data_IF_728615973898
#
_entry.id   IF_728615973898
#
_cell.length_a   1.000
_cell.length_b   1.000
_cell.length_c   1.000
_cell.angle_alpha   90.00
_cell.angle_beta   90.00
_cell.angle_gamma   90.00
#
_symmetry.space_group_name_H-M   'P 1'
#
loop_
_entity.id
_entity.type
_entity.pdbx_description
1 polymer ?
#
# COMPACT_ATOMS: atom_id res chain seq x y z
N UNK A 1 9.32 -3.78 -23.13
CA UNK A 1 9.79 -3.10 -21.53
C UNK A 1 11.22 -3.84 -21.24
N UNK A 2 12.19 -3.16 -20.89
CA UNK A 2 13.55 -3.37 -20.15
C UNK A 2 13.16 -4.46 -18.59
N UNK A 3 13.76 -5.50 -18.42
CA UNK A 3 13.25 -6.17 -17.23
C UNK A 3 14.20 -4.93 -16.04
N UNK A 4 13.58 -5.35 -15.09
CA UNK A 4 13.70 -4.57 -14.30
C UNK A 4 14.85 -5.24 -13.49
N UNK A 5 16.25 -4.73 -13.19
CA UNK A 5 16.62 -5.25 -11.62
C UNK A 5 16.72 -4.59 -11.09
N UNK A 6 16.98 -5.38 -9.30
CA UNK A 6 16.81 -5.24 -8.37
C UNK A 6 18.25 -4.41 -7.68
N UNK A 7 17.70 -2.96 -7.47
CA UNK A 7 19.26 -2.23 -6.41
C UNK A 7 19.06 -2.79 -5.17
N UNK A 8 18.26 -3.44 -4.37
CA UNK A 8 18.25 -3.23 -2.95
C UNK A 8 17.37 -5.02 -2.62
N UNK A 9 17.94 -5.83 -2.27
CA UNK A 9 17.14 -6.96 -1.84
C UNK A 9 15.53 -6.56 -0.96
N UNK A 10 14.42 -7.63 -1.17
CA UNK A 10 12.99 -7.14 -0.44
C UNK A 10 13.66 -8.41 0.37
N UNK A 11 12.96 -8.08 1.43
CA UNK A 11 12.53 -9.26 3.00
C UNK A 11 10.92 -9.07 3.14
N UNK A 12 10.63 -10.41 3.77
CA UNK A 12 9.04 -10.21 4.48
C UNK A 12 9.28 -9.36 5.52
N UNK A 13 8.40 -9.46 5.92
CA UNK A 13 8.11 -8.96 7.44
C UNK A 13 8.29 -9.65 8.53
N UNK A 14 8.63 -10.63 8.26
CA UNK A 14 9.48 -11.57 9.26
C UNK A 14 11.20 -11.47 9.44
N UNK A 15 11.54 -11.25 7.86
CA UNK A 15 12.57 -10.47 7.75
C UNK A 15 13.32 -12.10 6.92
N UNK A 16 12.58 -13.22 6.52
CA UNK A 16 12.96 -14.08 5.47
C UNK A 16 13.37 -13.22 4.30
N UNK A 17 14.54 -13.29 3.47
CA UNK A 17 14.90 -12.82 2.02
C UNK A 17 14.10 -12.99 1.14
N UNK A 18 13.20 -12.44 0.26
CA UNK A 18 12.43 -13.26 -0.62
C UNK A 18 13.12 -12.83 -2.04
N UNK A 19 13.70 -11.40 -2.49
CA UNK A 19 14.05 -11.69 -3.30
C UNK A 19 15.95 -10.82 -3.18
N UNK A 20 17.10 -10.90 -3.96
CA UNK A 20 18.69 -10.54 -3.69
C UNK A 20 18.70 -9.39 -4.70
N UNK A 21 19.72 -8.39 -4.33
CA UNK A 21 19.72 -7.39 -4.60
C UNK A 21 20.37 -7.79 -6.21
N UNK A 22 20.23 -7.16 -7.64
CA UNK A 22 20.73 -8.06 -9.20
C UNK A 22 19.98 -8.71 -9.22
N UNK A 23 18.77 -9.52 -8.96
CA UNK A 23 18.04 -10.65 -9.47
C UNK A 23 17.08 -9.44 -10.39
N UNK A 24 16.54 -9.57 -11.44
CA UNK A 24 16.06 -9.43 -12.72
C UNK A 24 14.42 -10.02 -12.18
N UNK A 25 13.78 -8.94 -12.70
CA UNK A 25 12.19 -9.36 -12.03
C UNK A 25 11.66 -9.85 -13.42
N UNK A 26 11.26 -10.88 -13.56
CA UNK A 26 10.11 -11.53 -14.22
C UNK A 26 9.24 -12.48 -13.86
N UNK A 27 8.17 -12.79 -14.74
CA UNK A 27 7.63 -13.45 -13.98
C UNK A 27 7.39 -15.39 -13.52
N UNK A 28 9.23 -15.66 -14.25
CA UNK A 28 9.17 -16.75 -13.80
C UNK A 28 9.93 -16.49 -11.85
N UNK A 29 10.67 -15.47 -12.25
CA UNK A 29 10.86 -15.13 -10.61
C UNK A 29 10.03 -15.10 -10.17
N UNK A 30 8.70 -14.08 -9.73
CA UNK A 30 7.35 -13.37 -9.27
C UNK A 30 6.54 -14.97 -9.48
N UNK A 31 6.59 -15.55 -9.80
CA UNK A 31 6.23 -17.46 -9.90
C UNK A 31 6.45 -17.70 -8.92
N UNK A 32 8.17 -18.18 -9.04
CA UNK A 32 8.74 -18.53 -7.97
C UNK A 32 8.57 -18.34 -6.63
N UNK A 33 8.82 -17.06 -6.12
CA UNK A 33 8.36 -15.98 -5.14
C UNK A 33 7.03 -16.58 -4.40
N UNK A 34 6.00 -16.49 -5.52
CA UNK A 34 4.41 -17.24 -5.10
C UNK A 34 4.20 -18.40 -4.57
N UNK A 35 5.35 -19.19 -4.98
CA UNK A 35 4.61 -20.43 -4.85
C UNK A 35 5.94 -20.67 -4.01
N UNK A 36 6.94 -19.99 -3.22
CA UNK A 36 7.71 -20.46 -2.23
C UNK A 36 6.65 -20.64 -0.50
N UNK A 37 6.17 -19.34 -1.13
CA UNK A 37 5.08 -19.33 0.10
C UNK A 37 4.32 -20.35 0.71
N UNK A 38 4.01 -21.26 -0.57
CA UNK A 38 3.06 -22.16 0.00
C UNK A 38 1.61 -22.08 0.06
N UNK A 39 0.74 -23.33 -0.08
CA UNK A 39 -0.39 -23.10 -0.33
C UNK A 39 -1.91 -22.56 1.01
N UNK A 40 -0.84 -22.11 2.09
CA UNK A 40 -1.67 -21.63 3.48
C UNK A 40 -2.23 -20.44 2.99
N UNK A 41 -3.62 -20.60 2.46
CA UNK A 41 -4.38 -19.27 2.53
C UNK A 41 -4.52 -18.47 4.16
N UNK A 42 -3.79 -17.76 4.47
CA UNK A 42 -3.80 -17.42 5.79
C UNK A 42 -5.12 -16.37 5.91
N UNK A 43 -5.89 -16.77 7.30
CA UNK A 43 -7.06 -15.78 7.33
C UNK A 43 -7.12 -14.34 7.23
N UNK A 44 -7.82 -13.59 6.70
CA UNK A 44 -8.22 -12.39 6.72
C UNK A 44 -8.95 -11.84 7.84
N UNK A 45 -8.51 -10.45 8.14
CA UNK A 45 -9.23 -10.19 9.34
C UNK A 45 -9.61 -8.32 8.80
N UNK A 46 -10.91 -8.04 9.39
CA UNK A 46 -11.32 -6.16 8.92
C UNK A 46 -9.94 -5.64 9.30
N UNK A 47 -9.38 -4.63 8.53
CA UNK A 47 -8.77 -3.64 8.92
C UNK A 47 -9.49 -2.53 9.85
N UNK A 48 -10.55 -2.07 9.82
CA UNK A 48 -11.09 -1.37 11.03
C UNK A 48 -11.39 -1.89 12.06
N UNK A 49 -11.08 -2.97 12.22
CA UNK A 49 -11.24 -3.76 13.77
C UNK A 49 -9.70 -4.29 14.03
N UNK A 50 -8.85 -3.66 13.42
CA UNK A 50 -7.43 -3.90 13.55
C UNK A 50 -6.77 -2.89 14.53
N UNK A 51 -6.43 -3.11 15.90
CA UNK A 51 -5.68 -2.26 16.61
C UNK A 51 -6.77 -0.97 17.04
N UNK A 52 -6.76 0.19 16.96
CA UNK A 52 -7.15 1.79 16.48
C UNK A 52 -7.81 2.20 15.11
N UNK A 53 -7.61 1.41 14.75
CA UNK A 53 -7.89 2.09 12.57
C UNK A 53 -8.99 2.77 12.77
N UNK A 54 -10.21 2.33 13.31
CA UNK A 54 -11.51 2.88 13.54
C UNK A 54 -11.46 4.32 13.76
N UNK A 55 -10.50 4.10 14.86
CA UNK A 55 -10.72 5.47 15.93
C UNK A 55 -10.39 6.32 15.37
N UNK A 56 -8.81 6.21 14.72
CA UNK A 56 -8.18 6.94 13.76
C UNK A 56 -8.78 7.53 12.60
N UNK A 57 -9.09 6.29 11.72
CA UNK A 57 -10.14 7.43 10.93
C UNK A 57 -11.08 8.15 11.33
N UNK A 58 -12.22 7.95 11.67
CA UNK A 58 -12.92 8.65 12.25
C UNK A 58 -12.62 10.07 12.77
N UNK A 59 -11.64 10.20 13.88
CA UNK A 59 -10.90 11.17 14.47
C UNK A 59 -10.19 11.93 13.04
N UNK A 60 -9.66 11.45 12.10
CA UNK A 60 -9.31 11.86 11.19
C UNK A 60 -10.43 12.99 10.32
N UNK A 61 -11.36 12.03 10.04
CA UNK A 61 -12.59 12.70 9.17
C UNK A 61 -12.89 14.05 9.89
N UNK A 62 -12.92 13.84 11.18
CA UNK A 62 -13.39 14.97 12.16
C UNK A 62 -12.69 16.25 12.39
N UNK A 63 -11.63 16.60 11.50
CA UNK A 63 -10.17 17.14 11.44
C UNK A 63 -10.25 18.10 10.15
N UNK A 64 -9.77 19.16 9.89
CA UNK A 64 -8.70 19.68 8.33
C UNK A 64 -7.52 18.83 8.27
N UNK A 65 -7.53 18.68 7.20
CA UNK A 65 -7.71 19.28 6.00
C UNK A 65 -9.42 18.18 5.33
N UNK A 66 -8.91 16.66 6.20
CA UNK A 66 -9.88 15.84 5.67
C UNK A 66 -11.41 16.13 5.63
N UNK A 67 -11.89 17.14 6.69
CA UNK A 67 -12.99 17.35 6.58
C UNK A 67 -13.53 18.94 6.31
N UNK A 68 -12.62 19.50 5.06
CA UNK A 68 -13.18 20.17 3.90
C UNK A 68 -13.69 19.44 2.92
N UNK A 69 -12.93 18.49 2.54
CA UNK A 69 -13.52 17.46 1.80
C UNK A 69 -14.85 16.24 2.06
N UNK A 70 -14.61 15.28 2.92
CA UNK A 70 -16.09 14.77 3.56
C UNK A 70 -16.34 15.31 4.97
N UNK A 71 -17.34 15.68 4.78
CA UNK A 71 -17.70 17.00 5.46
C UNK A 71 -19.60 16.12 5.83
N UNK A 72 -20.32 15.43 4.90
CA UNK A 72 -21.18 15.43 4.69
C UNK A 72 -21.61 13.96 6.10
N UNK A 73 -22.51 13.79 6.83
CA UNK A 73 -23.00 12.89 7.75
C UNK A 73 -23.18 11.24 6.48
N UNK A 74 -23.87 11.65 5.59
CA UNK A 74 -24.31 10.45 4.28
C UNK A 74 -23.11 10.27 3.84
N UNK A 75 -21.72 11.21 3.77
CA UNK A 75 -20.97 10.42 2.52
C UNK A 75 -19.97 9.91 3.95
N UNK A 76 -19.48 9.93 4.95
CA UNK A 76 -19.22 9.36 6.39
C UNK A 76 -20.05 8.24 6.26
N UNK A 77 -20.83 7.68 6.25
CA UNK A 77 -21.80 6.75 6.04
C UNK A 77 -21.99 5.53 5.32
N UNK A 78 -21.37 6.50 4.05
CA UNK A 78 -21.41 5.89 2.89
C UNK A 78 -19.62 5.31 2.57
N UNK A 79 -18.70 6.03 2.80
CA UNK A 79 -17.14 5.29 2.88
C UNK A 79 -16.87 4.18 3.71
N UNK A 80 -17.46 4.60 4.90
CA UNK A 80 -17.65 3.81 6.16
C UNK A 80 -17.95 2.08 6.33
N UNK A 81 -19.27 2.16 5.58
CA UNK A 81 -20.09 1.17 5.01
C UNK A 81 -19.06 0.15 4.06
N UNK A 82 -18.60 0.56 3.08
CA UNK A 82 -17.50 0.07 2.53
C UNK A 82 -15.88 -0.15 3.08
N UNK A 83 -15.11 0.83 3.69
CA UNK A 83 -13.72 0.71 4.35
C UNK A 83 -13.72 -0.45 5.61
N UNK A 84 -15.42 -0.69 6.03
CA UNK A 84 -15.63 -2.01 7.00
C UNK A 84 -15.69 -3.28 6.23
N UNK A 85 -15.67 -3.29 4.56
CA UNK A 85 -15.52 -4.76 4.28
C UNK A 85 -14.32 -4.76 3.39
N UNK A 86 -13.30 -4.17 3.82
CA UNK A 86 -11.22 -4.32 3.75
C UNK A 86 -10.84 -4.69 5.03
N UNK A 87 -10.15 -6.22 4.23
CA UNK A 87 -9.57 -6.82 4.80
C UNK A 87 -8.62 -7.38 4.69
N UNK A 88 -7.30 -7.38 5.34
CA UNK A 88 -5.86 -8.12 4.97
C UNK A 88 -5.76 -9.33 5.88
N UNK A 89 -4.58 -10.55 5.40
CA UNK A 89 -3.93 -11.16 6.54
C UNK A 89 -2.79 -10.50 7.60
N UNK A 90 -2.53 -10.93 8.50
CA UNK A 90 -1.94 -10.36 9.86
C UNK A 90 -0.46 -9.59 9.26
N UNK A 91 -0.28 -9.91 8.25
CA UNK A 91 1.39 -9.39 7.76
C UNK A 91 0.89 -8.02 7.14
N UNK A 92 0.28 -7.89 6.75
CA UNK A 92 -0.27 -6.76 5.56
C UNK A 92 -0.39 -5.57 7.38
N UNK A 93 -1.81 -5.76 7.82
CA UNK A 93 -2.53 -5.42 9.15
C UNK A 93 -0.98 -5.12 10.27
N UNK A 94 -0.16 -6.15 10.62
CA UNK A 94 0.68 -5.50 11.21
C UNK A 94 2.05 -4.45 10.60
N UNK A 95 1.96 -4.41 9.67
CA UNK A 95 2.71 -3.02 8.47
C UNK A 95 2.15 -1.71 9.14
N UNK A 96 1.26 -2.13 9.25
CA UNK A 96 -0.02 -0.91 9.57
C UNK A 96 0.27 -0.38 11.26
N UNK A 97 0.68 -1.09 11.64
CA UNK A 97 0.76 -0.53 12.96
C UNK A 97 1.85 -0.49 13.05
N UNK A 98 3.15 -0.81 12.74
CA UNK A 98 4.39 -0.44 12.53
C UNK A 98 4.76 0.76 11.93
N UNK A 99 4.02 1.09 10.80
CA UNK A 99 4.10 2.59 10.57
C UNK A 99 3.54 3.33 11.75
N UNK A 100 2.24 3.18 12.06
CA UNK A 100 1.74 3.66 13.12
C UNK A 100 2.76 4.59 14.56
N UNK A 101 3.60 3.49 15.04
CA UNK A 101 4.77 3.10 15.79
C UNK A 101 6.03 4.32 15.49
N UNK A 102 6.51 3.26 14.19
CA UNK A 102 7.68 3.88 13.52
C UNK A 102 7.51 4.90 12.79
N UNK A 103 6.22 5.35 11.99
CA UNK A 103 6.35 6.33 10.73
C UNK A 103 5.45 7.09 10.61
N UNK A 104 4.82 7.60 11.67
CA UNK A 104 3.41 8.12 12.03
C UNK A 104 2.43 9.08 10.84
N UNK A 105 3.63 9.72 10.02
CA UNK A 105 2.96 10.32 8.77
C UNK A 105 2.98 9.40 7.67
N UNK A 106 3.58 8.31 7.45
CA UNK A 106 2.96 7.52 6.54
C UNK A 106 2.01 6.63 7.27
N UNK A 107 1.49 6.41 8.05
CA UNK A 107 0.10 5.76 8.87
C UNK A 107 -0.83 7.05 8.47
N UNK A 108 -0.38 7.70 8.96
CA UNK A 108 -1.45 9.01 8.64
C UNK A 108 -2.29 8.96 7.14
N UNK A 109 -0.98 9.20 6.14
CA UNK A 109 -1.33 9.36 4.73
C UNK A 109 -1.71 8.16 4.49
N UNK A 110 -1.76 6.86 4.56
CA UNK A 110 -2.48 5.52 4.43
C UNK A 110 -3.97 6.05 4.79
N UNK A 111 -3.88 6.26 5.94
CA UNK A 111 -5.65 6.10 6.74
C UNK A 111 -6.01 7.72 5.45
N UNK A 112 -5.60 8.38 5.14
CA UNK A 112 -5.99 9.82 4.46
C UNK A 112 -6.46 9.23 2.85
N UNK A 113 -5.42 8.44 2.37
CA UNK A 113 -5.50 8.14 1.24
C UNK A 113 -6.75 6.81 0.79
N UNK A 114 -6.59 5.90 2.07
CA UNK A 114 -7.92 5.20 2.40
C UNK A 114 -9.28 6.46 2.38
N UNK A 115 -9.60 6.89 3.14
CA UNK A 115 -10.91 7.70 2.94
C UNK A 115 -10.88 8.80 1.51
N UNK A 116 -10.14 9.03 1.21
CA UNK A 116 -10.45 9.64 0.00
C UNK A 116 -10.68 8.94 -1.42
N UNK A 117 -9.45 7.82 -1.58
CA UNK A 117 -10.18 7.23 -2.59
C UNK A 117 -11.35 5.98 -2.77
N UNK A 118 -11.51 6.09 -1.40
CA UNK A 118 -13.09 5.00 -1.19
C UNK A 118 -14.02 6.05 -1.63
N UNK A 119 -14.28 7.30 -1.03
CA UNK A 119 -14.72 8.55 -1.63
C UNK A 119 -15.35 8.19 -3.16
N UNK A 120 -13.84 9.19 -3.75
CA UNK A 120 -14.14 8.96 -4.85
C UNK A 120 -14.50 7.74 -5.51
N UNK A 121 -14.44 6.59 -5.35
CA UNK A 121 -15.15 5.21 -6.00
C UNK A 121 -16.50 5.44 -5.96
N UNK A 122 -17.08 5.82 -4.66
CA UNK A 122 -18.26 6.00 -4.28
C UNK A 122 -18.82 7.21 -5.61
N UNK A 123 -18.13 7.80 -5.86
CA UNK A 123 -18.50 8.94 -7.45
C UNK A 123 -18.34 8.26 -8.56
N UNK A 124 -17.37 7.12 -9.35
CA UNK A 124 -17.29 6.95 -10.32
C UNK A 124 -17.37 5.74 -10.21
N UNK A 125 -17.78 4.59 -9.65
CA UNK A 125 -17.99 3.21 -9.59
C UNK A 125 -19.27 2.66 -9.20
N UNK A 126 -20.20 2.52 -10.43
CA UNK A 126 -21.29 2.04 -9.83
C UNK A 126 -21.76 0.80 -9.11
N UNK A 127 -20.72 -0.88 -9.10
CA UNK A 127 -20.80 -1.92 -8.60
C UNK A 127 -20.27 -1.52 -7.24
N UNK A 128 -20.80 -2.45 -5.99
CA UNK A 128 -20.41 -2.08 -5.04
C UNK A 128 -18.84 -2.63 -4.70
N UNK A 129 -19.16 -4.35 -4.86
CA UNK A 129 -17.86 -5.08 -5.07
C UNK A 129 -16.70 -4.55 -5.91
N UNK A 130 -16.95 -3.92 -6.98
CA UNK A 130 -15.75 -3.14 -7.67
C UNK A 130 -15.53 -2.31 -6.30
N UNK A 131 -16.26 -1.45 -6.16
CA UNK A 131 -15.91 -0.27 -5.13
C UNK A 131 -14.91 -0.26 -3.88
N UNK A 132 -15.40 -1.74 -3.39
CA UNK A 132 -14.84 -2.55 -2.06
C UNK A 132 -13.48 -2.94 -2.29
N UNK A 133 -13.00 -3.88 -3.46
CA UNK A 133 -12.00 -3.76 -4.24
C UNK A 133 -10.94 -2.36 -4.33
N UNK A 134 -11.06 -1.40 -4.90
CA UNK A 134 -10.59 -0.53 -5.18
C UNK A 134 -10.62 0.05 -4.15
N UNK A 135 -11.09 0.52 -3.45
CA UNK A 135 -11.26 1.04 -1.69
C UNK A 135 -9.94 0.50 -1.46
N UNK A 136 -9.82 -1.04 -1.05
CA UNK A 136 -8.97 -2.01 -0.55
C UNK A 136 -7.10 -1.57 -0.95
N UNK A 137 -7.19 -1.18 -1.96
CA UNK A 137 -5.87 -0.53 -2.55
C UNK A 137 -5.00 0.52 -1.68
N UNK A 138 -6.23 1.57 -1.20
CA UNK A 138 -5.93 2.42 -0.57
C UNK A 138 -4.82 2.29 1.06
N UNK A 139 -5.34 0.98 1.74
CA UNK A 139 -4.51 0.67 2.78
C UNK A 139 -2.90 0.54 2.20
N UNK A 140 -2.79 -0.03 1.26
CA UNK A 140 -1.63 -1.28 0.96
C UNK A 140 -0.49 -0.31 -0.25
N UNK A 141 -1.28 0.73 -0.70
CA UNK A 141 -0.69 1.50 -2.09
C UNK A 141 0.43 1.79 -1.67
N UNK A 142 1.63 2.18 -0.33
CA UNK A 142 2.60 2.75 0.51
C UNK A 142 3.36 1.30 0.89
N UNK A 143 2.48 0.22 0.83
CA UNK A 143 3.18 -1.21 2.01
C UNK A 143 4.97 -1.44 1.72
N UNK A 144 5.11 -0.84 0.59
CA UNK A 144 6.24 -1.27 0.45
C UNK A 144 7.43 -0.47 0.87
N UNK A 145 6.90 0.62 1.83
CA UNK A 145 7.87 1.34 2.63
C UNK A 145 7.80 1.05 3.72
N UNK A 146 7.86 -0.15 4.05
CA UNK A 146 8.66 -1.19 5.18
C UNK A 146 9.96 -1.39 5.17
N UNK A 147 10.34 -1.61 3.54
CA UNK A 147 11.35 -1.81 3.02
C UNK A 147 12.58 -0.82 3.05
N UNK A 148 11.67 0.93 3.68
CA UNK A 148 12.94 1.50 3.36
C UNK A 148 13.08 1.99 5.11
N UNK A 149 14.77 2.45 5.13
CA UNK A 149 15.12 2.78 6.20
C UNK A 149 14.15 4.13 6.61
N UNK A 150 14.30 3.83 8.31
CA UNK A 150 13.41 4.65 8.72
C UNK A 150 13.65 5.98 8.86
N UNK A 151 15.14 5.98 8.95
CA UNK A 151 16.18 7.28 8.97
C UNK A 151 15.95 8.17 7.35
N UNK A 152 15.46 7.84 6.54
CA UNK A 152 14.85 7.98 5.44
C UNK A 152 13.76 9.26 5.51
N UNK A 153 12.52 7.77 5.87
CA UNK A 153 11.26 7.99 5.85
C UNK A 153 10.98 9.49 6.71
N UNK A 154 11.26 9.41 7.89
CA UNK A 154 11.38 10.48 9.45
C UNK A 154 12.20 11.58 8.88
N UNK A 155 12.97 11.58 7.47
CA UNK A 155 13.95 12.74 7.27
C UNK A 155 13.14 14.49 7.40
N UNK A 156 13.89 15.21 8.18
CA UNK A 156 13.12 16.42 8.68
C UNK A 156 14.24 17.07 7.39
N UNK A 157 14.71 16.87 6.77
CA UNK A 157 15.58 18.14 5.85
C UNK A 157 15.59 17.54 4.47
N UNK A 158 15.79 18.01 3.09
CA UNK A 158 15.86 17.39 1.90
C UNK A 158 16.41 16.38 1.94
N UNK A 159 15.74 15.36 1.55
CA UNK A 159 16.40 13.76 0.49
C UNK A 159 17.70 14.50 -0.21
N UNK A 160 18.66 13.53 -0.11
CA UNK A 160 19.23 13.68 -1.44
C UNK A 160 18.88 12.99 -2.64
N UNK A 161 19.81 13.44 -4.07
CA UNK A 161 19.89 12.29 -4.48
C UNK A 161 19.57 10.52 -4.69
N UNK A 162 20.56 10.32 -4.11
CA UNK A 162 20.42 8.71 -3.39
C UNK A 162 19.36 7.94 -2.01
N UNK A 163 19.34 8.84 -1.27
CA UNK A 163 18.30 8.63 -0.58
C UNK A 163 16.52 9.08 -1.33
N UNK A 164 16.19 9.99 -2.00
CA UNK A 164 14.90 9.92 -2.96
C UNK A 164 15.15 8.28 -4.02
N UNK A 165 16.36 8.17 -4.47
CA UNK A 165 16.07 6.49 -5.04
C UNK A 165 15.48 5.44 -4.30
N UNK A 166 16.65 5.67 -2.92
CA UNK A 166 15.71 4.93 -1.81
C UNK A 166 14.86 4.19 -1.46
N UNK A 167 13.93 5.98 -1.89
CA UNK A 167 12.49 5.96 -1.37
C UNK A 167 11.74 5.73 -2.24
N UNK A 168 12.27 5.93 -3.72
CA UNK A 168 11.47 5.34 -4.78
C UNK A 168 11.33 3.93 -4.81
N UNK A 169 12.57 3.60 -4.38
CA UNK A 169 11.92 1.62 -4.22
C UNK A 169 10.51 0.96 -3.71
N UNK A 170 10.19 1.61 -3.28
CA UNK A 170 8.57 1.39 -2.21
C UNK A 170 7.66 0.95 -2.81
N UNK A 171 7.89 1.34 -4.56
CA UNK A 171 6.60 0.86 -5.67
C UNK A 171 7.34 -0.39 -5.85
N UNK A 172 8.58 -0.62 -6.36
CA UNK A 172 8.92 -2.47 -6.28
C UNK A 172 8.97 -2.88 -5.89
N UNK A 173 9.50 -2.68 -4.53
CA UNK A 173 9.58 -3.06 -2.91
C UNK A 173 7.77 -3.64 -2.80
N UNK A 174 6.98 -2.47 -2.74
CA UNK A 174 5.56 -3.29 -2.84
C UNK A 174 4.70 -4.01 -3.66
N UNK A 175 5.43 -4.17 -4.68
CA UNK A 175 4.79 -4.82 -6.21
C UNK A 175 5.03 -6.07 -5.72
N UNK A 176 6.26 -7.04 -4.97
CA UNK A 176 7.15 -7.92 -5.00
C UNK A 176 6.44 -8.36 -3.46
N UNK A 177 6.11 -7.24 -2.61
CA UNK A 177 5.72 -7.92 -1.18
C UNK A 177 4.26 -8.15 -1.48
N UNK A 178 3.42 -7.63 -1.83
CA UNK A 178 1.80 -8.16 -2.21
C UNK A 178 1.71 -8.75 -3.10
N UNK A 179 2.67 -9.20 -4.18
CA UNK A 179 2.84 -10.31 -4.96
C UNK A 179 2.70 -11.30 -4.23
N UNK A 180 3.64 -11.81 -3.28
CA UNK A 180 4.32 -12.66 -2.54
C UNK A 180 2.92 -13.16 -1.42
N UNK A 181 1.95 -11.51 -0.94
CA UNK A 181 1.60 -12.36 0.53
C UNK A 181 -0.22 -12.52 -0.26
N UNK A 182 -0.39 -12.22 -1.43
CA UNK A 182 -1.91 -12.12 -1.89
C UNK A 182 -1.74 -13.33 -3.30
N UNK A 183 -0.91 -13.95 -3.35
CA UNK A 183 -0.27 -14.85 -4.13
C UNK A 183 -0.75 -14.86 -5.59
N UNK A 184 -0.67 -13.60 -6.36
CA UNK A 184 -1.18 -12.78 -7.38
C UNK A 184 -0.88 -11.56 -7.74
N UNK A 185 -0.13 -11.88 -8.87
CA UNK A 185 1.20 -10.65 -9.45
C UNK A 185 -0.28 -9.74 -10.07
N UNK A 186 -1.23 -10.10 -10.89
CA UNK A 186 -2.43 -9.47 -11.39
C UNK A 186 -3.56 -8.74 -10.48
N UNK A 187 -3.10 -9.22 -9.12
CA UNK A 187 -3.81 -8.56 -8.14
C UNK A 187 -3.90 -6.71 -8.27
N UNK A 188 -5.37 -6.23 -8.30
CA UNK A 188 -5.06 -4.45 -8.08
C UNK A 188 -4.70 -3.90 -7.24
N UNK A 189 -4.50 -4.04 -5.82
CA UNK A 189 -3.53 -3.30 -4.90
C UNK A 189 -2.33 -4.02 -5.61
N UNK A 190 -1.27 -4.91 -5.78
CA UNK A 190 -0.03 -5.47 -6.16
C UNK A 190 0.41 -4.16 -7.70
N UNK A 191 -0.56 -3.83 -8.59
CA UNK A 191 -0.61 -3.03 -9.57
C UNK A 191 -0.49 -1.63 -8.91
N UNK A 192 -1.45 -1.31 -7.97
CA UNK A 192 -1.55 0.11 -7.38
C UNK A 192 -0.31 0.46 -6.54
N UNK A 193 0.20 -0.38 -5.84
CA UNK A 193 1.33 -0.43 -5.13
C UNK A 193 2.90 -0.23 -6.13
N UNK A 194 2.57 -0.65 -6.86
CA UNK A 194 3.85 -0.41 -8.14
C UNK A 194 3.52 0.64 -8.92
N UNK A 195 2.27 1.28 -9.49
CA UNK A 195 1.94 2.59 -10.21
C UNK A 195 1.56 3.64 -9.52
N UNK A 196 1.45 3.80 -8.05
CA UNK A 196 0.75 4.54 -7.55
C UNK A 196 1.50 6.55 -8.06
N UNK A 197 2.81 5.94 -8.37
CA UNK A 197 3.73 6.88 -8.49
C UNK A 197 3.99 7.38 -10.50
N UNK A 198 3.09 6.68 -10.71
CA UNK A 198 3.14 6.99 -12.38
C UNK A 198 2.51 8.30 -13.03
N UNK A 199 2.57 8.60 -13.79
CA UNK A 199 1.54 10.04 -14.38
C UNK A 199 1.64 9.86 -15.75
N UNK A 200 0.18 10.25 -16.21
CA UNK A 200 0.18 10.18 -17.83
C UNK A 200 0.73 10.82 -18.78
N UNK A 201 2.07 11.89 -18.26
CA UNK A 201 3.05 12.31 -19.08
C UNK A 201 4.47 11.64 -19.03
N UNK A 202 4.36 10.56 -18.65
CA UNK A 202 5.71 9.49 -18.37
C UNK A 202 6.56 9.79 -17.29
N UNK A 203 6.39 10.87 -16.63
CA UNK A 203 7.39 11.63 -15.84
C UNK A 203 7.25 10.36 -14.27
N UNK A 204 6.38 9.78 -14.35
CA UNK A 204 6.18 8.82 -12.98
C UNK A 204 7.49 8.03 -13.12
N UNK A 205 7.56 7.11 -11.78
CA UNK A 205 8.19 5.71 -11.17
C UNK A 205 7.54 5.36 -10.91
N UNK A 206 7.71 3.46 -11.26
CA UNK A 206 8.94 3.23 -11.20
C UNK A 206 9.05 2.96 -13.12
N UNK A 207 8.23 2.71 -13.93
CA UNK A 207 8.05 2.18 -15.20
C UNK A 207 8.31 3.71 -16.20
N UNK A 208 7.63 4.67 -15.61
CA UNK A 208 7.46 6.12 -16.47
C UNK A 208 6.12 5.72 -17.68
N UNK A 209 4.98 5.22 -17.24
CA UNK A 209 4.20 4.83 -18.10
C UNK A 209 3.24 6.58 -18.05
#
# INVERSE_FOLDING_TARGET
MSLLKLDYPVYSLDRSLLLRAGTTLTDEALGTLIASRGADRRKTHPLLQYGTVKEDILALLGHRPVNTIINEEKQIAAIMKIMEQVSFELPVLDSIEYFKRHDFYTYRHILVVFALSTLISTHLIADYHVRVKESATGPTHDFGKICIPISILRKTTPLTREERKILRYHTTAGYILLSYYLQDTEHLAVRVAREHHERNNGSGYPSGI
#
